data_IF_089105949364
#
_entry.id   IF_089105949364
#
_cell.length_a   1.000
_cell.length_b   1.000
_cell.length_c   1.000
_cell.angle_alpha   90.00
_cell.angle_beta   90.00
_cell.angle_gamma   90.00
#
_symmetry.space_group_name_H-M   'P 1'
#
loop_
_entity.id
_entity.type
_entity.pdbx_description
1 polymer ?
#
# COMPACT_ATOMS: atom_id res chain seq x y z
N UNK A 1 -6.75 8.56 -4.83
CA UNK A 1 -6.37 7.82 -3.65
C UNK A 1 -6.23 8.71 -3.02
N UNK A 2 -6.97 8.22 -1.30
CA UNK A 2 -6.70 8.91 -0.58
C UNK A 2 -5.32 8.69 0.85
N UNK A 3 -4.83 7.98 0.31
CA UNK A 3 -2.87 8.08 0.90
C UNK A 3 -2.22 8.22 -0.06
N UNK A 4 -1.11 9.28 0.63
CA UNK A 4 -0.39 9.67 -0.55
C UNK A 4 0.76 8.28 -0.87
N UNK A 5 0.93 7.33 -0.55
CA UNK A 5 1.91 5.96 -0.68
C UNK A 5 1.14 4.68 -0.89
N UNK A 6 1.68 4.17 -2.30
CA UNK A 6 1.57 2.59 -2.28
C UNK A 6 0.29 2.84 -2.93
N UNK A 7 0.20 2.76 -4.31
CA UNK A 7 -1.17 2.20 -4.88
C UNK A 7 -0.37 1.01 -5.47
N UNK A 8 -0.93 -0.46 -4.95
CA UNK A 8 -0.65 -1.78 -5.71
C UNK A 8 -2.01 -2.15 -6.38
N UNK A 9 -1.72 -2.18 -7.61
CA UNK A 9 -2.73 -2.37 -8.24
C UNK A 9 -2.31 -4.24 -8.84
N UNK A 10 -2.79 -5.35 -8.53
CA UNK A 10 -2.54 -6.43 -8.99
C UNK A 10 -3.78 -6.48 -10.31
N UNK A 11 -3.01 -6.74 -11.41
CA UNK A 11 -3.46 -6.84 -13.08
C UNK A 11 -2.95 -7.76 -13.23
N UNK A 12 -4.06 -8.77 -14.19
CA UNK A 12 -3.71 -9.52 -15.35
C UNK A 12 -2.52 -8.97 -16.18
N UNK A 13 -1.99 -10.12 -17.51
CA UNK A 13 -0.96 -9.48 -18.05
C UNK A 13 -1.42 -8.97 -19.24
N UNK A 14 -3.04 -9.21 -19.79
CA UNK A 14 -3.66 -8.72 -21.04
C UNK A 14 -3.75 -7.06 -20.37
N UNK A 15 -4.46 -6.28 -19.28
CA UNK A 15 -4.61 -5.32 -18.64
C UNK A 15 -3.32 -4.49 -18.26
N UNK A 16 -2.35 -5.30 -18.40
CA UNK A 16 -0.92 -4.37 -18.09
C UNK A 16 -0.54 -4.25 -19.18
N UNK A 17 -0.46 -5.29 -20.19
CA UNK A 17 -0.20 -4.81 -21.62
C UNK A 17 -1.03 -3.91 -22.37
N UNK A 18 -2.75 -3.48 -22.55
CA UNK A 18 -3.34 -2.29 -22.77
C UNK A 18 -3.47 -1.26 -22.07
N UNK A 19 -2.81 -1.25 -20.64
CA UNK A 19 -2.04 0.22 -20.41
C UNK A 19 -0.84 0.82 -20.28
N UNK A 20 -0.18 -0.53 -21.20
CA UNK A 20 1.35 0.01 -21.57
C UNK A 20 0.92 0.56 -22.98
N UNK A 21 0.10 -0.23 -23.76
CA UNK A 21 -0.28 0.18 -25.55
C UNK A 21 -0.88 1.68 -25.06
N UNK A 22 -1.66 1.76 -24.17
CA UNK A 22 -2.34 2.96 -24.38
C UNK A 22 -2.40 4.05 -23.35
N UNK A 23 -1.61 3.89 -22.49
CA UNK A 23 -1.45 5.18 -21.65
C UNK A 23 -2.58 4.78 -20.67
N UNK A 24 -3.79 4.32 -20.20
CA UNK A 24 -4.72 4.13 -19.62
C UNK A 24 -5.32 2.96 -19.03
N UNK A 25 -5.48 2.53 -17.83
CA UNK A 25 -5.92 1.52 -17.15
C UNK A 25 -7.55 1.49 -16.94
N UNK A 26 -8.63 1.09 -17.64
CA UNK A 26 -9.91 0.69 -17.01
C UNK A 26 -10.30 0.11 -15.40
N UNK A 27 -10.62 1.04 -14.75
CA UNK A 27 -11.03 0.55 -13.85
C UNK A 27 -12.42 0.85 -13.31
N UNK A 28 -13.34 0.10 -12.91
CA UNK A 28 -14.36 0.16 -12.29
C UNK A 28 -14.40 1.10 -10.80
N UNK A 29 -14.79 1.67 -10.37
CA UNK A 29 -14.81 2.73 -9.14
C UNK A 29 -14.75 2.03 -8.19
N UNK A 30 -13.42 1.38 -7.34
CA UNK A 30 -13.67 0.72 -6.09
C UNK A 30 -14.60 1.62 -4.74
N UNK A 31 -14.98 0.84 -4.18
CA UNK A 31 -15.16 1.01 -2.42
C UNK A 31 -13.76 1.19 -1.97
N UNK A 32 -13.67 1.79 -0.63
CA UNK A 32 -12.34 1.06 0.14
C UNK A 32 -13.10 0.64 1.85
N UNK A 33 -12.18 -0.37 1.83
CA UNK A 33 -11.83 -1.16 3.21
C UNK A 33 -10.69 -0.39 3.58
N UNK A 34 -11.17 0.13 5.21
CA UNK A 34 -10.02 1.05 6.24
C UNK A 34 -9.57 -0.07 6.98
N UNK A 35 -8.09 -0.51 6.86
CA UNK A 35 -7.37 -1.74 8.26
C UNK A 35 -6.70 0.06 9.18
N UNK A 36 -7.09 -0.21 9.98
CA UNK A 36 -6.20 0.75 11.14
C UNK A 36 -5.80 -0.06 12.37
N UNK A 37 -4.59 0.38 12.24
CA UNK A 37 -3.57 -0.08 13.66
C UNK A 37 -3.33 0.55 14.16
N UNK A 38 -3.57 0.15 15.70
CA UNK A 38 -3.67 0.74 16.92
C UNK A 38 -2.41 0.32 17.87
N UNK A 39 -2.10 1.52 18.53
CA UNK A 39 -1.11 1.02 19.46
C UNK A 39 0.66 0.97 19.32
N UNK A 40 1.06 0.11 19.47
CA UNK A 40 2.74 0.36 18.95
C UNK A 40 2.90 -1.59 18.71
N UNK A 41 3.80 -1.77 17.84
CA UNK A 41 4.21 -3.41 17.48
C UNK A 41 5.02 -3.87 19.38
N UNK A 42 5.11 -4.85 18.84
CA UNK A 42 5.62 -5.21 20.31
C UNK A 42 6.73 -6.29 19.77
N UNK A 43 7.80 -6.42 20.88
CA UNK A 43 8.75 -7.06 20.39
C UNK A 43 8.66 -8.51 20.20
N UNK A 44 9.40 -9.03 18.60
CA UNK A 44 9.20 -10.03 18.07
C UNK A 44 8.14 -9.79 16.86
N UNK A 45 7.58 -9.23 17.21
CA UNK A 45 6.43 -9.25 15.61
C UNK A 45 7.24 -8.46 14.72
N UNK A 46 6.97 -8.71 13.55
CA UNK A 46 7.05 -8.36 12.18
C UNK A 46 6.36 -7.62 11.44
N UNK A 47 6.83 -7.44 10.13
CA UNK A 47 5.76 -6.45 9.19
C UNK A 47 5.78 -7.63 8.67
N UNK A 48 5.25 -8.80 8.34
CA UNK A 48 5.23 -10.27 7.73
C UNK A 48 3.99 -10.85 9.13
N UNK A 49 3.80 -10.61 10.01
CA UNK A 49 2.59 -10.54 11.32
C UNK A 49 1.72 -9.90 11.11
N UNK A 50 1.98 -8.45 10.20
CA UNK A 50 1.23 -7.22 10.74
C UNK A 50 -0.34 -8.05 9.43
N UNK A 51 1.26 -8.23 7.70
CA UNK A 51 0.17 -8.71 6.83
C UNK A 51 -0.62 -10.02 6.86
N UNK A 52 -0.43 -10.92 7.92
CA UNK A 52 -0.85 -11.82 7.93
C UNK A 52 -2.21 -11.25 9.51
N UNK A 53 -2.09 -10.57 10.17
CA UNK A 53 -3.14 -9.94 11.07
C UNK A 53 -4.26 -9.51 10.25
N UNK A 54 -4.45 -8.95 8.92
CA UNK A 54 -5.51 -8.37 8.45
C UNK A 54 -6.64 -9.40 7.92
N UNK A 55 -6.08 -10.14 7.15
CA UNK A 55 -7.12 -11.29 6.76
C UNK A 55 -7.57 -11.84 8.14
N UNK A 56 -6.80 -12.64 8.95
CA UNK A 56 -6.80 -12.74 10.28
C UNK A 56 -8.31 -11.98 11.11
N UNK A 57 -7.80 -11.16 11.54
CA UNK A 57 -9.19 -10.21 12.00
C UNK A 57 -10.36 -9.87 11.03
N UNK A 58 -10.05 -9.78 9.70
CA UNK A 58 -11.59 -10.21 8.98
C UNK A 58 -12.06 -11.31 9.11
N UNK A 59 -11.37 -12.19 9.25
CA UNK A 59 -12.60 -13.74 9.21
C UNK A 59 -12.63 -13.43 10.49
N UNK A 60 -12.65 -13.04 11.80
CA UNK A 60 -12.83 -12.83 13.27
C UNK A 60 -14.31 -12.16 13.45
N UNK A 61 -14.30 -10.99 12.16
CA UNK A 61 -14.82 -10.07 11.79
C UNK A 61 -16.61 -10.47 11.05
N UNK A 62 -16.04 -12.09 10.44
CA UNK A 62 -16.69 -12.71 9.64
C UNK A 62 -17.30 -11.55 7.86
N UNK A 63 -15.90 -11.18 7.61
CA UNK A 63 -15.92 -10.25 6.68
C UNK A 63 -14.74 -11.14 5.48
N UNK A 64 -14.47 -11.91 6.05
CA UNK A 64 -13.73 -12.98 5.15
C UNK A 64 -14.05 -14.22 5.50
N UNK A 65 -14.14 -15.26 4.71
CA UNK A 65 -14.14 -16.75 5.07
C UNK A 65 -13.30 -17.82 3.93
N UNK A 66 -12.87 -18.89 4.86
CA UNK A 66 -12.23 -19.76 3.97
C UNK A 66 -13.09 -20.98 3.85
N UNK A 67 -14.35 -21.08 3.77
CA UNK A 67 -15.15 -21.66 3.19
C UNK A 67 -15.33 -21.66 1.87
N UNK A 68 -15.17 -22.75 1.19
CA UNK A 68 -15.61 -22.51 -0.09
C UNK A 68 -16.89 -22.79 -0.92
N UNK A 69 -17.62 -22.62 -0.10
CA UNK A 69 -19.42 -22.21 -0.30
C UNK A 69 -19.52 -20.72 0.59
N UNK A 70 -20.20 -19.89 0.00
CA UNK A 70 -20.77 -19.11 0.53
C UNK A 70 -19.58 -17.83 0.82
N UNK A 71 -18.77 -18.20 -0.19
CA UNK A 71 -17.42 -17.11 0.28
C UNK A 71 -17.69 -15.56 0.34
N UNK A 72 -17.14 -15.03 1.61
CA UNK A 72 -17.08 -13.82 1.43
C UNK A 72 -15.71 -13.32 1.23
N UNK A 73 -15.66 -12.28 0.72
CA UNK A 73 -14.22 -11.40 0.71
C UNK A 73 -14.47 -10.08 0.57
N UNK A 74 -14.33 -9.01 1.33
CA UNK A 74 -14.33 -7.69 1.97
C UNK A 74 -13.63 -6.91 1.21
N UNK A 75 -12.20 -7.72 0.73
CA UNK A 75 -11.28 -7.14 0.28
C UNK A 75 -11.15 -6.93 -1.84
N UNK A 76 -12.16 -7.90 -2.03
CA UNK A 76 -12.76 -8.42 -3.11
C UNK A 76 -12.85 -7.21 -4.14
N UNK A 77 -11.72 -6.60 -5.23
CA UNK A 77 -12.56 -5.40 -5.84
C UNK A 77 -12.57 -4.40 -5.47
N UNK A 78 -11.97 -4.05 -4.11
CA UNK A 78 -11.52 -3.08 -3.28
C UNK A 78 -10.43 -2.46 -3.21
N UNK A 79 -10.24 -1.54 -3.31
CA UNK A 79 -9.36 -0.50 -2.50
C UNK A 79 -8.93 -0.64 -0.70
N UNK A 80 -7.94 -1.33 -0.63
CA UNK A 80 -7.37 -1.38 1.17
C UNK A 80 -6.36 -0.19 1.23
N UNK A 81 -7.06 1.00 2.56
CA UNK A 81 -6.40 1.44 2.81
C UNK A 81 -6.29 1.37 4.56
N UNK A 82 -4.34 1.85 4.70
CA UNK A 82 -3.89 1.23 6.07
C UNK A 82 -3.56 2.52 6.29
N UNK A 83 -3.40 2.91 7.88
CA UNK A 83 -3.38 3.44 8.82
C UNK A 83 -2.95 3.26 10.06
N UNK A 84 -2.22 3.91 10.60
CA UNK A 84 -1.45 3.65 12.14
C UNK A 84 -0.89 2.92 12.25
N UNK A 85 0.48 3.37 11.29
CA UNK A 85 1.91 2.45 10.95
C UNK A 85 2.72 3.77 10.61
N UNK A 86 2.91 5.21 11.06
CA UNK A 86 3.45 5.71 10.01
C UNK A 86 4.50 6.30 10.07
N UNK A 87 4.88 5.50 11.07
CA UNK A 87 6.49 4.98 10.72
C UNK A 87 7.55 4.04 10.02
N UNK A 88 6.84 3.53 9.43
CA UNK A 88 7.23 2.77 8.28
C UNK A 88 7.94 3.06 7.35
N UNK A 89 8.99 2.70 6.96
CA UNK A 89 10.00 2.93 5.96
C UNK A 89 8.70 2.66 4.54
N UNK A 90 9.27 3.53 3.68
CA UNK A 90 8.63 3.25 1.97
C UNK A 90 8.56 1.69 1.68
N UNK A 91 9.65 1.01 1.81
CA UNK A 91 10.30 -0.53 1.31
C UNK A 91 8.90 -1.63 2.31
N UNK A 92 9.10 -0.93 3.88
CA UNK A 92 8.16 -1.62 4.04
C UNK A 92 6.74 -1.62 3.79
N UNK A 93 6.07 -0.63 3.62
CA UNK A 93 5.28 0.09 2.99
C UNK A 93 4.49 -0.61 1.75
N UNK A 94 5.44 -0.68 0.52
CA UNK A 94 5.66 -1.48 -0.29
C UNK A 94 5.33 -3.27 -0.04
N UNK A 95 5.51 -3.92 0.76
CA UNK A 95 5.62 -5.22 1.18
C UNK A 95 3.95 -5.41 2.26
N UNK A 96 3.79 -4.58 2.61
CA UNK A 96 2.40 -4.37 3.35
C UNK A 96 1.42 -4.28 2.29
N UNK A 97 1.70 -3.97 1.21
CA UNK A 97 0.36 -2.96 0.16
C UNK A 97 0.52 -4.12 -1.00
N UNK A 98 1.78 -4.91 -1.20
CA UNK A 98 2.17 -6.11 -2.63
C UNK A 98 1.38 -7.12 -1.82
N UNK A 99 1.13 -7.54 -0.84
CA UNK A 99 0.68 -8.40 0.16
C UNK A 99 -0.86 -8.13 -0.18
N UNK A 100 -1.52 -7.37 -0.28
CA UNK A 100 -2.81 -7.05 -0.96
C UNK A 100 -3.45 -7.47 -1.93
N UNK A 101 -2.79 -7.85 -2.82
CA UNK A 101 -3.22 -8.78 -4.02
C UNK A 101 -3.27 -10.08 -4.09
N UNK A 102 -2.68 -11.19 -2.86
CA UNK A 102 -3.31 -11.59 -2.35
C UNK A 102 -4.33 -11.90 -1.61
N UNK A 103 -5.43 -10.80 -1.44
CA UNK A 103 -6.98 -11.25 -1.05
C UNK A 103 -7.45 -10.48 -2.47
N UNK A 104 -7.12 -10.21 -3.62
CA UNK A 104 -7.82 -9.97 -4.53
C UNK A 104 -8.26 -8.31 -4.26
N UNK A 105 -7.61 -7.88 -3.35
CA UNK A 105 -7.89 -6.13 -3.76
C UNK A 105 -7.51 -5.48 -5.09
N UNK A 106 -8.54 -4.47 -5.00
CA UNK A 106 -8.08 -4.03 -6.66
C UNK A 106 -7.06 -2.97 -6.18
N UNK A 107 -6.32 -2.70 -4.97
CA UNK A 107 -5.17 -1.63 -4.75
C UNK A 107 -5.05 -1.73 -3.49
N UNK A 108 -3.98 -0.98 -3.00
CA UNK A 108 -3.88 -0.31 -1.68
C UNK A 108 -2.97 0.92 -1.29
N UNK A 109 -3.40 1.39 -0.41
CA UNK A 109 -2.99 2.58 0.09
C UNK A 109 -2.32 2.15 1.18
N UNK A 110 -1.29 2.95 1.69
CA UNK A 110 -0.88 3.71 3.34
C UNK A 110 -0.80 4.75 3.84
N UNK A 111 -1.16 5.08 4.62
CA UNK A 111 -0.70 6.64 5.34
C UNK A 111 0.59 6.47 5.98
N UNK A 112 1.11 7.20 5.51
CA UNK A 112 2.79 7.52 6.58
C UNK A 112 2.89 8.36 6.86
N UNK A 113 3.89 9.06 7.56
CA UNK A 113 4.84 9.86 8.11
C UNK A 113 5.09 10.97 6.76
N UNK A 114 5.16 12.28 6.78
CA UNK A 114 6.19 13.05 5.90
C UNK A 114 7.65 12.57 5.68
N UNK A 115 8.23 12.05 6.53
CA UNK A 115 9.78 11.83 6.97
C UNK A 115 10.44 10.79 6.26
N UNK A 116 9.84 9.73 6.41
CA UNK A 116 10.02 8.11 5.73
C UNK A 116 9.82 7.89 3.71
N UNK A 117 8.91 9.40 3.78
CA UNK A 117 8.77 9.43 2.20
C UNK A 117 9.87 10.63 1.85
N UNK A 118 10.25 10.93 2.52
CA UNK A 118 11.28 12.08 2.24
C UNK A 118 12.77 11.62 2.28
N UNK A 119 12.98 10.50 2.84
CA UNK A 119 13.79 9.90 3.35
C UNK A 119 14.22 8.97 1.46
N UNK A 120 12.85 8.26 1.76
CA UNK A 120 12.92 7.37 0.34
C UNK A 120 12.97 8.29 -0.81
N UNK A 121 12.78 9.48 -1.39
CA UNK A 121 12.26 10.20 -2.72
C UNK A 121 13.79 10.66 -2.59
N UNK A 122 14.43 11.13 -1.67
CA UNK A 122 15.76 11.66 -1.67
C UNK A 122 17.29 10.27 -2.13
N UNK A 123 17.20 9.26 -1.39
CA UNK A 123 17.43 8.09 -2.00
C UNK A 123 17.32 8.06 -3.39
N UNK A 124 16.13 7.79 -4.18
CA UNK A 124 15.85 7.98 -5.57
C UNK A 124 16.53 9.39 -6.35
N UNK A 125 16.67 10.18 -5.73
CA UNK A 125 17.49 11.43 -6.33
C UNK A 125 18.64 11.20 -6.81
N UNK A 126 19.13 10.75 -5.54
CA UNK A 126 20.92 9.92 -5.34
C UNK A 126 21.27 8.98 -6.03
N UNK A 127 19.99 8.04 -6.23
CA UNK A 127 20.34 6.53 -7.52
C UNK A 127 20.39 7.02 -8.56
N UNK A 128 19.43 8.05 -9.36
CA UNK A 128 19.10 8.41 -10.18
C UNK A 128 20.44 9.30 -10.82
N UNK A 129 21.00 10.59 -10.14
CA UNK A 129 22.12 11.05 -10.55
C UNK A 129 23.07 9.91 -10.80
N UNK A 130 23.55 9.04 -9.91
CA UNK A 130 24.59 7.65 -10.29
C UNK A 130 24.07 7.02 -11.13
N UNK A 131 22.74 6.77 -12.01
CA UNK A 131 22.62 6.08 -13.45
C UNK A 131 22.79 6.82 -14.03
N UNK A 132 22.86 8.32 -14.31
CA UNK A 132 23.10 9.12 -14.92
C UNK A 132 24.49 9.69 -15.31
N UNK A 133 25.86 9.92 -14.26
CA UNK A 133 26.63 9.39 -14.48
C UNK A 133 27.51 8.38 -14.60
N UNK A 134 26.90 6.96 -14.35
CA UNK A 134 27.12 5.75 -15.49
C UNK A 134 26.85 5.36 -16.80
N UNK A 135 25.89 6.53 -17.78
CA UNK A 135 25.55 7.03 -18.39
C UNK A 135 24.62 5.81 -19.21
N UNK A 136 23.68 5.56 -17.96
CA UNK A 136 22.41 5.40 -18.77
C UNK A 136 21.84 6.22 -19.90
N UNK A 137 21.04 5.57 -20.64
CA UNK A 137 20.77 5.71 -22.14
C UNK A 137 19.73 6.93 -21.97
N UNK A 138 18.65 6.91 -21.02
CA UNK A 138 17.39 7.96 -21.40
C UNK A 138 17.64 8.93 -19.83
N UNK A 139 18.67 9.61 -20.25
CA UNK A 139 19.40 10.84 -19.21
C UNK A 139 18.17 11.23 -19.13
N UNK A 140 17.60 12.24 -20.19
CA UNK A 140 16.62 12.72 -20.32
C UNK A 140 15.46 12.95 -19.42
N UNK A 141 15.36 11.42 -19.55
CA UNK A 141 13.91 11.21 -18.65
C UNK A 141 14.34 10.95 -17.05
N UNK A 142 15.36 10.38 -16.66
CA UNK A 142 15.99 10.56 -15.32
C UNK A 142 15.93 11.73 -14.37
N UNK A 143 16.70 13.45 -15.36
CA UNK A 143 16.60 14.85 -15.53
C UNK A 143 15.48 15.26 -15.17
N UNK A 144 13.99 14.80 -16.04
CA UNK A 144 12.77 15.13 -15.89
C UNK A 144 12.34 14.77 -14.25
N UNK A 145 12.81 13.37 -13.96
CA UNK A 145 12.59 12.83 -12.72
C UNK A 145 13.02 13.31 -11.49
N UNK A 146 14.49 13.70 -11.71
CA UNK A 146 14.71 14.13 -10.18
C UNK A 146 14.20 15.58 -10.25
N UNK A 147 13.98 16.48 -11.32
CA UNK A 147 13.80 17.81 -11.33
C UNK A 147 11.93 17.52 -10.49
N UNK A 148 11.30 16.69 -10.41
CA UNK A 148 9.90 16.84 -10.26
C UNK A 148 10.05 16.21 -8.60
N UNK A 149 10.74 15.27 -8.23
CA UNK A 149 11.06 15.19 -6.96
C UNK A 149 11.43 16.23 -5.99
N UNK A 150 12.61 16.56 -6.38
CA UNK A 150 12.90 18.30 -5.64
C UNK A 150 11.96 19.19 -5.76
N UNK A 151 11.32 19.53 -6.63
CA UNK A 151 10.66 20.42 -6.71
C UNK A 151 9.31 19.87 -5.21
N UNK A 152 8.92 18.82 -5.07
CA UNK A 152 7.66 18.68 -4.90
C UNK A 152 8.91 18.57 -3.05
N UNK A 153 10.02 17.88 -2.83
CA UNK A 153 10.62 17.94 -1.54
C UNK A 153 10.92 19.32 -1.61
N UNK A 154 10.57 20.35 -1.55
CA UNK A 154 11.26 21.60 -1.23
C UNK A 154 9.22 21.96 -0.50
N UNK A 155 8.77 21.73 -1.13
CA UNK A 155 7.44 22.20 -0.25
C UNK A 155 6.22 20.47 -0.17
N UNK A 156 6.47 19.48 0.70
CA UNK A 156 6.38 18.28 0.36
C UNK A 156 4.99 18.50 1.16
N UNK A 157 3.84 17.60 0.36
CA UNK A 157 2.48 17.67 1.09
C UNK A 157 1.97 16.27 0.51
N UNK A 158 1.60 15.96 1.62
CA UNK A 158 0.70 14.30 1.83
C UNK A 158 -0.55 14.55 1.21
N UNK A 159 -1.40 13.32 0.87
CA UNK A 159 -2.55 13.35 0.89
C UNK A 159 -3.21 12.88 1.86
N UNK A 160 -4.41 13.12 2.45
CA UNK A 160 -5.35 12.52 3.92
C UNK A 160 -6.35 12.36 3.08
N UNK A 161 -7.08 11.03 3.83
CA UNK A 161 -8.22 10.98 3.37
C UNK A 161 -9.20 11.85 4.16
N UNK A 162 -10.46 12.60 3.36
CA UNK A 162 -11.25 13.39 3.30
C UNK A 162 -11.97 12.90 4.99
N UNK A 163 -12.58 14.07 6.04
CA UNK A 163 -13.13 13.88 7.13
C UNK A 163 -14.64 13.25 6.85
N UNK A 164 -15.18 13.18 5.94
CA UNK A 164 -16.23 12.31 5.77
C UNK A 164 -16.03 11.11 4.47
N UNK A 165 -14.66 10.26 4.44
CA UNK A 165 -14.52 10.09 4.32
C UNK A 165 -15.40 8.18 4.58
N UNK A 166 -15.95 7.45 3.42
CA UNK A 166 -16.64 6.18 3.85
C UNK A 166 -16.04 4.95 3.39
N UNK A 167 -16.37 4.21 4.05
CA UNK A 167 -15.63 2.70 3.93
C UNK A 167 -16.64 1.73 3.90
N UNK A 168 -16.55 0.64 3.12
CA UNK A 168 -17.27 -0.48 2.68
C UNK A 168 -17.21 -1.37 4.52
N UNK A 169 -15.75 -1.38 4.84
CA UNK A 169 -15.99 -2.06 6.35
C UNK A 169 -15.02 -0.88 6.82
N UNK A 170 -14.16 -0.68 8.09
CA UNK A 170 -13.22 -1.06 8.47
C UNK A 170 -13.00 -2.24 10.00
N UNK A 171 -11.73 -2.22 9.32
CA UNK A 171 -11.38 -3.24 10.76
C UNK A 171 -10.24 -2.98 11.55
N UNK A 172 -10.55 -2.66 12.69
CA UNK A 172 -9.37 -2.05 13.72
C UNK A 172 -8.34 -3.61 13.98
N UNK A 173 -7.07 -3.33 14.38
CA UNK A 173 -6.15 -3.87 14.62
C UNK A 173 -5.43 -3.44 15.74
N UNK A 174 -5.35 -4.18 17.10
CA UNK A 174 -4.45 -3.92 18.43
C UNK A 174 -3.37 -4.28 18.28
N UNK A 175 -2.06 -3.37 17.91
CA UNK A 175 -0.99 -4.14 17.79
C UNK A 175 -0.18 -4.37 19.62
N UNK A 176 -1.01 -4.15 20.41
CA UNK A 176 -0.90 -4.73 22.07
C UNK A 176 -1.28 -6.53 21.93
N UNK A 177 -2.36 -6.78 21.32
CA UNK A 177 -2.82 -8.06 21.28
C UNK A 177 -1.76 -9.05 20.23
N UNK A 178 -1.16 -8.49 19.41
CA UNK A 178 -0.31 -9.11 18.69
C UNK A 178 1.07 -9.69 19.20
N UNK A 179 0.77 -10.47 20.30
CA UNK A 179 2.17 -10.93 20.91
C UNK A 179 2.83 -12.22 20.78
N UNK A 180 2.30 -12.94 19.56
CA UNK A 180 3.21 -14.57 18.58
C UNK A 180 2.61 -14.16 17.41
N UNK A 181 3.90 -14.86 16.54
CA UNK A 181 3.35 -14.76 14.80
C UNK A 181 2.03 -15.17 14.42
N UNK A 182 1.58 -14.35 13.30
CA UNK A 182 0.40 -14.48 12.37
C UNK A 182 0.79 -15.45 11.81
N UNK A 183 0.23 -16.40 11.21
CA UNK A 183 -0.27 -16.95 10.40
C UNK A 183 -1.86 -17.36 9.54
N UNK A 184 -1.44 -16.61 8.86
CA UNK A 184 -3.73 -16.80 8.03
C UNK A 184 -3.04 -16.76 6.67
N UNK A 185 -3.91 -17.89 6.13
CA UNK A 185 -4.59 -18.05 4.81
C UNK A 185 -5.09 -17.04 4.45
N UNK A 186 -4.51 -15.74 3.03
CA UNK A 186 -5.45 -15.05 2.62
C UNK A 186 -6.43 -15.05 1.99
N UNK A 187 -6.73 -16.55 1.43
CA UNK A 187 -7.60 -17.07 0.39
C UNK A 187 -8.20 -18.41 0.85
#
# INVERSE_FOLDING_TARGET
>A
TRFPIGISFPAGSGLVAFAAATGVMPLDMPESVLVRFKGRMQPGVTLRDLVHAIPYHAIKAGLLTVAKQGKKNIFSGRILEIEGLPHLKVEQAFELSDASAERSAAGCTIRLDQEPVIEYLRSNVVLMKNMIAQGYEDRRTLERRIEAVQAWLANPQLLEADADAEYAAVIEIDLAELKEPVLCCPN
#
